data_IF_583917627570
#
_entry.id   IF_583917627570
#
_cell.length_a   1.000
_cell.length_b   1.000
_cell.length_c   1.000
_cell.angle_alpha   90.00
_cell.angle_beta   90.00
_cell.angle_gamma   90.00
#
_symmetry.space_group_name_H-M   'P 1'
#
loop_
_entity.id
_entity.type
_entity.pdbx_description
1 polymer ?
2 non-polymer ?
3 water ?
#
# COMPACT_ATOMS: atom_id res chain seq x y z
N UNK A 415 -16.40 31.42 29.43
CA UNK A 415 -15.98 31.24 30.82
C UNK A 415 -15.48 29.82 31.10
N UNK A 416 -16.00 28.80 30.41
CA UNK A 416 -15.62 27.40 30.60
C UNK A 416 -14.27 27.08 29.91
N UNK A 417 -14.03 27.66 28.74
CA UNK A 417 -12.73 27.62 28.09
C UNK A 417 -11.66 28.30 28.95
N UNK A 418 -11.93 29.52 29.41
CA UNK A 418 -11.01 30.31 30.22
C UNK A 418 -10.79 29.70 31.61
N UNK A 419 -11.72 28.89 32.11
CA UNK A 419 -11.53 28.07 33.31
C UNK A 419 -10.54 26.92 33.10
N UNK A 420 -10.52 26.24 31.95
CA UNK A 420 -9.62 25.09 31.73
C UNK A 420 -8.24 25.47 31.17
N UNK A 421 -8.16 26.44 30.26
CA UNK A 421 -6.91 26.94 29.71
C UNK A 421 -6.16 27.91 30.65
N UNK A 422 -6.63 28.06 31.89
CA UNK A 422 -6.09 28.97 32.90
C UNK A 422 -6.59 30.40 32.75
N UNK A 423 -7.00 31.00 33.86
CA UNK A 423 -7.57 32.35 33.86
C UNK A 423 -6.57 33.44 33.47
N UNK A 424 -5.27 33.21 33.69
CA UNK A 424 -4.16 34.01 33.36
C UNK A 424 -2.87 33.26 33.30
N UNK A 425 -2.13 33.32 32.20
CA UNK A 425 -0.88 32.63 31.95
C UNK A 425 0.27 33.41 32.61
N UNK A 426 1.09 32.77 33.44
CA UNK A 426 2.28 33.27 34.03
C UNK A 426 3.39 33.43 33.02
N UNK A 427 3.64 32.46 32.22
CA UNK A 427 4.64 32.33 31.23
C UNK A 427 4.28 31.32 30.17
N UNK A 428 5.16 30.99 29.27
CA UNK A 428 5.06 29.96 28.29
C UNK A 428 4.84 28.61 28.91
N UNK A 429 5.34 28.36 30.07
CA UNK A 429 5.13 27.20 30.84
C UNK A 429 3.66 26.93 31.01
N UNK A 430 2.85 27.96 31.14
CA UNK A 430 1.40 27.83 31.32
C UNK A 430 0.77 27.16 30.11
N UNK A 431 1.24 27.52 28.92
CA UNK A 431 0.80 27.00 27.62
C UNK A 431 1.24 25.56 27.46
N UNK A 432 2.47 25.24 27.83
CA UNK A 432 3.07 23.96 27.85
C UNK A 432 2.29 23.01 28.72
N UNK A 433 1.86 23.46 29.90
CA UNK A 433 0.99 22.69 30.77
C UNK A 433 -0.40 22.48 30.17
N UNK A 434 -1.05 23.49 29.57
CA UNK A 434 -2.36 23.30 28.93
C UNK A 434 -2.32 22.19 27.88
N UNK A 435 -1.27 22.10 27.06
CA UNK A 435 -1.10 20.97 26.15
C UNK A 435 -0.79 19.65 26.87
N UNK A 436 0.03 19.62 27.92
CA UNK A 436 0.32 18.38 28.67
C UNK A 436 -0.90 17.86 29.40
N UNK A 437 -1.78 18.75 29.86
CA UNK A 437 -3.01 18.40 30.54
C UNK A 437 -4.12 18.03 29.56
N UNK A 438 -4.03 18.43 28.30
CA UNK A 438 -4.90 17.88 27.27
C UNK A 438 -4.51 16.44 26.94
N UNK A 439 -3.21 16.15 26.90
CA UNK A 439 -2.70 14.85 26.48
C UNK A 439 -2.73 13.81 27.59
N UNK A 440 -2.35 14.17 28.81
CA UNK A 440 -2.63 13.33 29.98
C UNK A 440 -4.11 13.43 30.40
N UNK A 441 -4.57 12.54 31.29
CA UNK A 441 -5.91 12.64 31.87
C UNK A 441 -6.01 13.59 33.07
N UNK A 442 -4.89 14.16 33.53
CA UNK A 442 -4.81 14.89 34.79
C UNK A 442 -5.51 16.27 34.74
N UNK A 443 -6.14 16.72 35.84
CA UNK A 443 -6.58 18.09 35.99
C UNK A 443 -5.40 19.06 36.16
N UNK A 444 -5.61 20.34 35.86
CA UNK A 444 -4.72 21.42 36.28
C UNK A 444 -4.69 21.57 37.82
N UNK A 445 -3.86 22.47 38.34
CA UNK A 445 -3.78 22.76 39.80
C UNK A 445 -5.11 23.21 40.40
N UNK A 446 -6.00 23.82 39.61
CA UNK A 446 -7.33 24.22 40.05
C UNK A 446 -8.34 23.06 40.12
N UNK A 447 -8.01 21.88 39.60
CA UNK A 447 -8.85 20.68 39.62
C UNK A 447 -9.70 20.46 38.37
N UNK A 448 -9.43 21.16 37.26
CA UNK A 448 -10.20 21.04 36.00
C UNK A 448 -9.38 20.37 34.90
N UNK A 449 -9.95 19.39 34.18
CA UNK A 449 -9.29 18.78 33.01
C UNK A 449 -9.31 19.73 31.82
N UNK A 450 -8.23 19.79 31.05
CA UNK A 450 -8.25 20.39 29.71
C UNK A 450 -8.91 19.41 28.73
N UNK A 451 -10.19 19.60 28.44
CA UNK A 451 -10.98 18.67 27.61
C UNK A 451 -10.87 18.95 26.10
N UNK A 452 -10.30 20.10 25.70
CA UNK A 452 -10.04 20.47 24.32
C UNK A 452 -8.97 21.55 24.23
N UNK A 453 -8.50 21.81 23.01
CA UNK A 453 -7.65 22.95 22.62
C UNK A 453 -8.33 23.64 21.42
N UNK A 454 -8.01 24.91 21.08
CA UNK A 454 -8.51 25.62 19.91
C UNK A 454 -8.49 24.86 18.57
N UNK A 455 -7.59 23.90 18.37
CA UNK A 455 -7.44 23.13 17.13
C UNK A 455 -8.19 21.79 17.12
N UNK A 456 -8.80 21.39 18.24
CA UNK A 456 -9.29 20.03 18.42
C UNK A 456 -10.77 19.94 18.81
N UNK A 457 -11.23 20.71 19.80
CA UNK A 457 -12.64 20.72 20.24
C UNK A 457 -13.17 19.34 20.72
N UNK A 458 -12.29 18.37 21.00
CA UNK A 458 -12.62 16.95 21.21
C UNK A 458 -11.59 16.24 22.11
N UNK A 459 -11.92 15.07 22.71
CA UNK A 459 -10.94 14.10 23.20
C UNK A 459 -10.19 13.35 22.09
N UNK A 460 -9.00 12.83 22.37
CA UNK A 460 -8.15 12.11 21.40
C UNK A 460 -8.82 10.87 20.80
N UNK A 461 -8.49 10.56 19.55
CA UNK A 461 -8.77 9.27 18.92
C UNK A 461 -7.87 8.15 19.46
N UNK A 462 -8.38 6.92 19.50
CA UNK A 462 -7.78 5.80 20.22
C UNK A 462 -6.38 5.38 19.74
N UNK A 463 -6.02 5.64 18.48
CA UNK A 463 -4.67 5.34 18.00
C UNK A 463 -3.58 6.07 18.81
N UNK A 464 -3.88 7.22 19.42
CA UNK A 464 -2.92 7.89 20.31
C UNK A 464 -2.55 7.10 21.55
N UNK A 465 -3.33 6.11 21.95
CA UNK A 465 -2.94 5.21 23.04
C UNK A 465 -1.60 4.54 22.76
N UNK A 466 -1.25 4.36 21.48
CA UNK A 466 -0.02 3.73 21.06
C UNK A 466 1.23 4.61 21.25
N UNK A 467 1.06 5.93 21.47
CA UNK A 467 2.17 6.89 21.53
C UNK A 467 2.02 7.98 22.61
N UNK A 468 1.36 7.65 23.71
CA UNK A 468 0.97 8.61 24.76
C UNK A 468 2.15 9.19 25.57
N UNK A 469 2.99 8.36 26.17
CA UNK A 469 4.12 8.71 26.93
C UNK A 469 5.08 9.55 26.14
N UNK A 470 5.32 9.20 24.93
CA UNK A 470 6.11 9.89 23.98
C UNK A 470 5.64 11.29 23.75
N UNK A 471 4.33 11.46 23.55
CA UNK A 471 3.70 12.77 23.38
C UNK A 471 3.79 13.62 24.65
N UNK A 472 3.67 13.02 25.84
CA UNK A 472 3.86 13.61 27.11
C UNK A 472 5.23 14.20 27.24
N UNK A 473 6.23 13.48 26.87
CA UNK A 473 7.59 13.84 26.92
C UNK A 473 7.90 14.97 25.97
N UNK A 474 7.44 14.86 24.73
CA UNK A 474 7.60 15.91 23.71
C UNK A 474 6.97 17.23 24.15
N UNK A 475 5.72 17.21 24.62
CA UNK A 475 5.03 18.44 25.00
C UNK A 475 5.61 19.08 26.25
N UNK A 476 6.13 18.32 27.24
CA UNK A 476 6.73 18.82 28.41
C UNK A 476 7.94 19.68 28.15
N UNK A 477 8.48 19.70 26.98
CA UNK A 477 9.57 20.45 26.51
C UNK A 477 9.24 21.67 25.70
N UNK A 478 8.04 21.92 25.35
CA UNK A 478 7.59 22.94 24.54
C UNK A 478 7.30 22.73 23.12
N UNK A 479 7.40 21.48 22.65
CA UNK A 479 7.01 21.07 21.30
C UNK A 479 5.51 20.83 21.36
N UNK A 480 4.70 21.81 20.97
CA UNK A 480 3.28 21.79 21.23
C UNK A 480 2.52 21.08 20.12
N UNK A 481 2.31 19.78 20.26
CA UNK A 481 1.65 18.95 19.26
C UNK A 481 0.15 19.21 19.19
N UNK A 482 -0.41 19.42 18.00
CA UNK A 482 -1.85 19.61 17.72
C UNK A 482 -2.45 18.50 16.85
N UNK A 483 -1.66 17.59 16.29
CA UNK A 483 -2.13 16.46 15.50
C UNK A 483 -1.01 15.40 15.45
N UNK A 484 -1.32 14.12 15.31
CA UNK A 484 -0.36 13.02 15.42
C UNK A 484 -0.83 11.72 14.78
N UNK A 485 0.07 10.77 14.56
CA UNK A 485 -0.31 9.45 14.07
C UNK A 485 0.78 8.41 14.39
N UNK A 486 0.43 7.21 14.85
CA UNK A 486 1.39 6.12 14.95
C UNK A 486 1.68 5.54 13.56
N UNK A 487 2.84 4.93 13.34
CA UNK A 487 3.05 4.11 12.14
C UNK A 487 2.41 2.73 12.34
N UNK A 488 1.78 2.22 11.29
CA UNK A 488 1.08 0.94 11.27
C UNK A 488 1.56 0.17 10.03
N UNK A 489 2.04 -1.05 10.22
CA UNK A 489 2.67 -1.86 9.18
C UNK A 489 1.74 -2.99 8.72
N UNK A 490 0.60 -2.66 8.13
CA UNK A 490 -0.27 -3.64 7.50
C UNK A 490 -0.98 -4.53 8.51
N UNK A 491 -1.64 -3.91 9.49
CA UNK A 491 -2.44 -4.50 10.47
C UNK A 491 -3.78 -4.94 9.94
N UNK A 492 -4.41 -5.95 10.53
CA UNK A 492 -5.73 -6.33 10.10
C UNK A 492 -6.69 -5.17 9.97
N UNK A 493 -7.45 -5.05 8.97
CA UNK A 493 -8.40 -4.03 8.74
C UNK A 493 -9.56 -4.08 9.65
N UNK A 494 -9.66 -5.00 10.55
CA UNK A 494 -10.63 -5.21 11.55
C UNK A 494 -10.23 -4.80 12.94
N UNK A 495 -9.05 -4.34 13.15
CA UNK A 495 -8.52 -3.85 14.36
C UNK A 495 -9.37 -2.73 14.89
N UNK A 496 -9.95 -2.76 16.10
CA UNK A 496 -10.80 -1.67 16.59
C UNK A 496 -10.06 -0.34 16.80
N UNK A 497 -8.76 -0.38 17.08
CA UNK A 497 -7.94 0.83 17.24
C UNK A 497 -7.70 1.50 15.88
N UNK A 498 -7.13 0.76 14.92
CA UNK A 498 -6.61 1.33 13.67
C UNK A 498 -7.35 0.90 12.41
N UNK A 499 -8.07 -0.23 12.40
CA UNK A 499 -8.75 -0.73 11.33
C UNK A 499 -9.80 0.14 10.75
N UNK A 500 -10.05 0.07 9.44
CA UNK A 500 -11.12 0.79 8.74
C UNK A 500 -11.38 0.14 7.38
N UNK A 501 -12.51 0.50 6.74
CA UNK A 501 -12.88 0.01 5.42
C UNK A 501 -13.44 -1.41 5.42
N UNK A 502 -13.53 -2.03 4.23
CA UNK A 502 -13.99 -3.41 4.07
C UNK A 502 -13.28 -4.41 4.99
N UNK A 503 -13.93 -5.51 5.36
CA UNK A 503 -13.31 -6.54 6.21
C UNK A 503 -12.31 -7.42 5.44
N UNK A 504 -11.34 -7.99 6.14
CA UNK A 504 -10.38 -8.97 5.60
C UNK A 504 -9.20 -8.36 4.84
N UNK A 505 -9.08 -7.04 4.81
CA UNK A 505 -7.94 -6.33 4.22
C UNK A 505 -6.80 -6.08 5.21
N UNK A 506 -5.92 -5.17 4.82
CA UNK A 506 -4.82 -4.64 5.61
C UNK A 506 -4.83 -3.11 5.54
N UNK A 507 -4.36 -2.48 6.62
CA UNK A 507 -4.31 -1.02 6.78
C UNK A 507 -2.94 -0.59 7.26
N UNK A 508 -2.49 0.55 6.79
CA UNK A 508 -1.13 1.06 6.93
C UNK A 508 -1.16 2.55 7.30
N UNK A 509 -0.16 2.98 8.06
CA UNK A 509 0.08 4.38 8.38
C UNK A 509 1.58 4.68 8.42
N UNK A 510 1.98 5.87 7.95
CA UNK A 510 3.23 6.55 8.34
C UNK A 510 3.09 7.25 9.69
N UNK A 511 4.18 7.37 10.44
CA UNK A 511 4.16 8.23 11.61
C UNK A 511 4.22 9.69 11.20
N UNK A 512 3.39 10.49 11.87
CA UNK A 512 3.17 11.89 11.60
C UNK A 512 3.13 12.67 12.90
N UNK A 513 3.66 13.89 12.90
CA UNK A 513 3.58 14.80 14.02
C UNK A 513 3.42 16.26 13.56
N UNK A 514 2.43 16.94 14.10
CA UNK A 514 2.08 18.33 13.83
C UNK A 514 2.19 19.15 15.11
N UNK A 515 2.97 20.23 15.12
CA UNK A 515 3.24 20.96 16.34
C UNK A 515 3.65 22.42 16.13
N UNK A 516 3.38 23.30 17.10
CA UNK A 516 4.00 24.63 17.15
C UNK A 516 5.31 24.60 17.94
N UNK A 517 6.22 25.50 17.64
CA UNK A 517 7.56 25.58 18.22
C UNK A 517 7.99 27.02 18.38
N UNK A 518 8.87 27.32 19.33
CA UNK A 518 9.54 28.62 19.39
C UNK A 518 10.56 28.76 18.26
N UNK A 519 10.92 29.97 17.81
CA UNK A 519 11.91 30.16 16.74
C UNK A 519 13.24 29.49 17.07
N UNK A 520 13.64 29.52 18.33
CA UNK A 520 14.82 28.89 18.85
C UNK A 520 14.75 27.37 18.66
N UNK A 521 13.65 26.72 19.07
CA UNK A 521 13.43 25.29 18.85
C UNK A 521 13.24 24.94 17.37
N UNK A 522 12.66 25.81 16.54
CA UNK A 522 12.56 25.61 15.10
C UNK A 522 13.94 25.60 14.43
N UNK A 523 14.83 26.51 14.79
CA UNK A 523 16.21 26.53 14.29
C UNK A 523 16.99 25.27 14.73
N UNK A 524 16.80 24.80 15.97
CA UNK A 524 17.38 23.55 16.45
C UNK A 524 16.82 22.34 15.70
N UNK A 525 15.55 22.36 15.31
CA UNK A 525 14.95 21.29 14.53
C UNK A 525 15.43 21.29 13.09
N UNK A 526 15.49 22.43 12.40
CA UNK A 526 16.08 22.52 11.07
C UNK A 526 17.52 22.01 11.05
N UNK A 527 18.31 22.33 12.07
CA UNK A 527 19.67 21.82 12.20
C UNK A 527 19.72 20.29 12.38
N UNK A 528 18.82 19.70 13.17
CA UNK A 528 18.75 18.24 13.38
C UNK A 528 18.12 17.50 12.20
N UNK A 529 17.19 18.09 11.46
CA UNK A 529 16.57 17.42 10.31
C UNK A 529 17.56 17.11 9.18
N UNK A 530 18.75 17.71 9.14
CA UNK A 530 19.85 17.33 8.22
C UNK A 530 20.30 15.87 8.38
N UNK A 531 20.20 15.33 9.60
CA UNK A 531 20.50 13.92 9.91
C UNK A 531 19.44 12.96 9.36
N UNK A 532 18.21 13.40 9.16
CA UNK A 532 17.05 12.56 8.81
C UNK A 532 16.44 12.91 7.45
N UNK A 533 17.15 13.67 6.61
CA UNK A 533 16.59 14.40 5.46
C UNK A 533 15.71 13.57 4.53
N UNK A 534 16.19 12.40 4.09
CA UNK A 534 15.46 11.56 3.15
C UNK A 534 14.32 10.78 3.81
N UNK A 535 14.49 10.39 5.08
CA UNK A 535 13.50 9.60 5.83
C UNK A 535 12.31 10.46 6.25
N UNK A 536 12.55 11.69 6.71
CA UNK A 536 11.52 12.56 7.28
C UNK A 536 11.18 13.71 6.36
N UNK A 537 9.92 13.76 5.91
CA UNK A 537 9.38 14.97 5.30
C UNK A 537 9.06 15.97 6.38
N UNK A 538 9.45 17.22 6.17
CA UNK A 538 9.24 18.29 7.13
C UNK A 538 8.68 19.53 6.46
N UNK A 539 7.97 20.34 7.22
CA UNK A 539 7.36 21.56 6.75
C UNK A 539 7.24 22.53 7.93
N UNK A 540 8.03 23.60 7.95
CA UNK A 540 7.99 24.67 8.93
C UNK A 540 7.40 25.92 8.29
N UNK A 541 6.55 26.65 8.98
CA UNK A 541 6.08 27.97 8.52
C UNK A 541 5.73 28.89 9.68
N UNK A 542 5.74 30.21 9.46
CA UNK A 542 5.31 31.21 10.43
C UNK A 542 4.40 32.27 9.80
N UNK A 543 3.81 33.14 10.60
CA UNK A 543 2.76 34.07 10.15
C UNK A 543 3.19 35.05 9.04
N UNK A 544 4.48 35.37 8.92
CA UNK A 544 5.04 36.23 7.85
C UNK A 544 5.34 35.49 6.54
N UNK A 545 5.07 34.19 6.45
CA UNK A 545 5.63 33.30 5.42
C UNK A 545 6.80 32.48 5.98
N UNK A 546 8.00 32.61 5.44
CA UNK A 546 9.16 31.75 5.78
C UNK A 546 8.80 30.26 5.75
N UNK A 547 8.05 29.86 4.71
CA UNK A 547 7.74 28.46 4.46
C UNK A 547 9.02 27.72 4.06
N UNK A 548 9.43 26.72 4.85
CA UNK A 548 10.54 25.81 4.53
C UNK A 548 10.03 24.37 4.51
N UNK A 549 10.22 23.65 3.41
CA UNK A 549 9.89 22.22 3.31
C UNK A 549 10.77 21.49 2.31
N UNK A 550 11.02 20.21 2.57
CA UNK A 550 11.66 19.27 1.63
C UNK A 550 10.64 18.46 0.79
N UNK A 551 9.44 18.97 0.55
CA UNK A 551 8.38 18.24 -0.15
C UNK A 551 8.67 18.08 -1.66
N UNK A 552 8.65 16.85 -2.24
CA UNK A 552 8.97 16.65 -3.65
C UNK A 552 8.15 17.47 -4.60
N UNK A 553 8.66 18.44 -5.27
CA UNK A 553 8.00 19.22 -6.24
C UNK A 553 6.73 19.81 -5.70
N UNK A 554 6.61 20.02 -4.38
CA UNK A 554 5.38 20.47 -3.72
C UNK A 554 4.16 19.60 -4.14
N UNK A 555 4.24 18.30 -3.83
CA UNK A 555 3.35 17.24 -4.09
C UNK A 555 2.87 16.56 -2.85
N UNK A 556 1.69 15.94 -2.85
CA UNK A 556 1.18 15.31 -1.65
C UNK A 556 2.03 14.19 -1.12
N UNK A 557 1.93 13.87 0.16
CA UNK A 557 2.51 12.66 0.71
C UNK A 557 1.40 11.80 1.28
N UNK A 558 1.27 10.55 0.85
CA UNK A 558 0.30 9.64 1.44
C UNK A 558 0.74 9.29 2.84
N UNK A 559 -0.19 9.18 3.79
CA UNK A 559 0.13 8.81 5.18
C UNK A 559 -0.79 7.73 5.74
N UNK A 560 -1.96 7.48 5.15
CA UNK A 560 -2.84 6.35 5.49
C UNK A 560 -3.26 5.67 4.21
N UNK A 561 -3.24 4.34 4.17
CA UNK A 561 -3.78 3.56 3.05
C UNK A 561 -4.18 2.15 3.49
N UNK A 562 -5.00 1.50 2.68
CA UNK A 562 -5.53 0.18 2.94
C UNK A 562 -5.63 -0.63 1.66
N UNK A 563 -5.36 -1.91 1.80
CA UNK A 563 -5.41 -2.92 0.74
C UNK A 563 -6.53 -3.88 1.07
N UNK A 564 -7.52 -4.03 0.20
CA UNK A 564 -8.74 -4.80 0.46
C UNK A 564 -8.94 -5.90 -0.59
N UNK A 565 -9.52 -7.05 -0.24
CA UNK A 565 -9.75 -8.12 -1.21
C UNK A 565 -10.66 -7.69 -2.35
N UNK A 566 -10.31 -8.07 -3.57
CA UNK A 566 -11.02 -7.74 -4.81
C UNK A 566 -11.01 -6.28 -5.23
N UNK A 567 -10.18 -5.40 -4.66
CA UNK A 567 -10.30 -3.94 -4.76
C UNK A 567 -8.99 -3.26 -5.09
N UNK A 568 -9.08 -2.01 -5.51
CA UNK A 568 -7.94 -1.11 -5.60
C UNK A 568 -7.44 -0.68 -4.21
N UNK A 569 -6.24 -0.08 -4.11
CA UNK A 569 -5.79 0.53 -2.86
C UNK A 569 -6.70 1.71 -2.55
N UNK A 570 -7.02 1.96 -1.27
CA UNK A 570 -7.65 3.20 -0.83
C UNK A 570 -6.64 3.95 0.03
N UNK A 571 -6.30 5.20 -0.32
CA UNK A 571 -5.45 6.09 0.48
C UNK A 571 -6.33 7.25 0.98
N UNK A 572 -6.94 7.13 2.18
CA UNK A 572 -7.93 8.11 2.59
C UNK A 572 -7.34 9.42 3.08
N UNK A 573 -6.06 9.44 3.47
CA UNK A 573 -5.46 10.55 4.20
C UNK A 573 -4.08 10.91 3.68
N UNK A 574 -3.85 12.21 3.51
CA UNK A 574 -2.66 12.79 2.89
C UNK A 574 -2.13 14.00 3.67
N UNK A 575 -0.86 14.36 3.49
CA UNK A 575 -0.28 15.65 3.91
C UNK A 575 0.19 16.42 2.68
N UNK A 576 -0.67 17.28 2.17
CA UNK A 576 -0.42 18.10 0.98
C UNK A 576 0.26 19.44 1.37
N UNK A 577 1.50 19.72 0.92
CA UNK A 577 2.18 20.97 1.23
C UNK A 577 1.43 22.21 0.72
N UNK A 578 0.58 22.12 -0.30
CA UNK A 578 -0.23 23.25 -0.76
C UNK A 578 -1.42 23.51 0.16
N UNK A 579 -2.23 22.49 0.47
CA UNK A 579 -3.33 22.59 1.43
C UNK A 579 -2.88 22.99 2.83
N UNK A 580 -1.69 22.62 3.27
CA UNK A 580 -1.13 23.09 4.54
C UNK A 580 -1.06 24.60 4.63
N UNK A 581 -0.84 25.28 3.51
CA UNK A 581 -0.79 26.74 3.48
C UNK A 581 -2.16 27.42 3.54
N UNK A 582 -3.26 26.70 3.36
CA UNK A 582 -4.58 27.17 3.75
C UNK A 582 -4.90 26.85 5.21
N UNK A 583 -4.54 25.65 5.69
CA UNK A 583 -4.62 25.30 7.11
C UNK A 583 -3.79 26.25 7.99
N UNK A 584 -2.62 26.72 7.55
CA UNK A 584 -1.77 27.68 8.27
C UNK A 584 -2.58 28.87 8.79
N UNK A 585 -3.52 29.37 7.98
CA UNK A 585 -4.29 30.57 8.29
C UNK A 585 -5.30 30.31 9.42
N UNK A 586 -5.89 29.12 9.49
CA UNK A 586 -6.61 28.72 10.69
C UNK A 586 -5.64 28.53 11.83
N UNK A 587 -4.59 27.73 11.62
CA UNK A 587 -3.73 27.25 12.68
C UNK A 587 -3.20 28.39 13.54
N UNK A 588 -2.64 29.43 12.93
CA UNK A 588 -2.18 30.59 13.66
C UNK A 588 -3.32 31.50 14.13
N UNK A 589 -4.41 31.68 13.39
CA UNK A 589 -5.47 32.57 13.85
C UNK A 589 -6.30 32.00 15.01
N UNK A 590 -6.38 30.69 15.18
CA UNK A 590 -7.03 30.06 16.32
C UNK A 590 -6.36 30.41 17.66
N UNK A 591 -5.10 30.89 17.68
CA UNK A 591 -4.51 31.52 18.87
C UNK A 591 -5.25 32.80 19.21
N UNK A 592 -5.21 33.83 18.37
CA UNK A 592 -5.81 35.12 18.70
C UNK A 592 -7.33 35.04 18.76
N UNK A 593 -7.97 34.31 17.85
CA UNK A 593 -9.42 34.35 17.67
C UNK A 593 -10.22 33.53 18.70
N UNK A 594 -9.60 32.54 19.34
CA UNK A 594 -10.29 31.65 20.29
C UNK A 594 -9.60 31.55 21.65
N UNK A 595 -8.34 31.97 21.81
CA UNK A 595 -7.65 31.99 23.11
C UNK A 595 -7.18 33.40 23.49
N UNK A 596 -6.74 34.22 22.53
CA UNK A 596 -6.32 35.60 22.79
C UNK A 596 -7.50 36.49 23.15
N UNK A 597 -8.51 36.57 22.30
CA UNK A 597 -9.79 37.27 22.54
C UNK A 597 -10.60 36.71 23.71
N UNK A 598 -10.17 35.59 24.30
CA UNK A 598 -10.70 35.05 25.55
C UNK A 598 -10.19 35.84 26.76
N UNK A 599 -8.93 36.30 26.74
CA UNK A 599 -8.33 37.17 27.75
C UNK A 599 -8.57 38.66 27.48
N UNK A 600 -8.36 39.49 28.51
CA UNK A 600 -8.41 40.94 28.36
C UNK A 600 -7.34 41.47 27.40
N UNK A 601 -7.66 42.58 26.73
CA UNK A 601 -6.99 43.33 25.74
C UNK A 601 -5.55 43.62 26.08
N UNK A 602 -5.29 44.17 27.23
CA UNK A 602 -4.06 44.61 27.75
C UNK A 602 -3.36 43.66 28.70
N UNK A 603 -3.86 42.51 28.96
CA UNK A 603 -3.39 41.57 29.89
C UNK A 603 -2.03 41.03 29.52
N UNK A 604 -1.16 40.73 30.48
CA UNK A 604 0.01 39.93 30.17
C UNK A 604 -0.30 38.62 29.53
N UNK A 605 -1.42 38.04 29.79
CA UNK A 605 -1.97 36.91 29.15
C UNK A 605 -2.11 37.14 27.66
N UNK A 606 -2.70 38.28 27.25
CA UNK A 606 -2.79 38.63 25.83
C UNK A 606 -1.41 38.84 25.25
N UNK A 607 -0.46 39.39 26.01
CA UNK A 607 0.89 39.52 25.64
C UNK A 607 1.51 38.21 25.28
N UNK A 608 1.37 37.23 26.10
CA UNK A 608 1.83 35.90 25.96
C UNK A 608 1.27 35.26 24.72
N UNK A 609 -0.06 35.31 24.55
CA UNK A 609 -0.73 34.70 23.40
C UNK A 609 -0.38 35.42 22.08
N UNK A 610 -0.23 36.75 22.07
CA UNK A 610 0.20 37.47 20.88
C UNK A 610 1.65 37.15 20.50
N UNK A 611 2.54 36.93 21.47
CA UNK A 611 3.87 36.50 21.30
C UNK A 611 3.92 35.13 20.66
N UNK A 612 3.08 34.21 21.14
CA UNK A 612 2.99 32.88 20.56
C UNK A 612 2.29 32.92 19.18
N UNK A 613 1.34 33.81 18.96
CA UNK A 613 0.72 33.99 17.64
C UNK A 613 1.76 34.47 16.61
N UNK A 614 2.74 35.28 17.00
CA UNK A 614 3.71 35.86 16.07
C UNK A 614 5.02 35.08 15.95
N UNK A 615 5.70 34.80 17.06
CA UNK A 615 7.07 34.33 17.06
C UNK A 615 7.23 32.80 16.87
N UNK A 616 6.18 32.01 17.05
CA UNK A 616 6.26 30.55 16.90
C UNK A 616 6.18 30.09 15.43
N UNK A 617 6.73 28.92 15.15
CA UNK A 617 6.63 28.19 13.89
C UNK A 617 5.68 27.03 14.05
N UNK A 618 4.72 26.89 13.13
CA UNK A 618 4.00 25.65 12.94
C UNK A 618 4.88 24.69 12.17
N UNK A 619 4.95 23.44 12.60
CA UNK A 619 5.82 22.43 12.05
C UNK A 619 5.06 21.14 11.85
N UNK A 620 5.30 20.48 10.73
CA UNK A 620 4.77 19.18 10.40
C UNK A 620 5.94 18.27 10.04
N UNK A 621 5.99 17.07 10.60
CA UNK A 621 6.96 16.02 10.26
C UNK A 621 6.24 14.73 9.90
N UNK A 622 6.78 14.00 8.92
CA UNK A 622 6.34 12.67 8.55
C UNK A 622 7.54 11.77 8.32
N UNK A 623 7.65 10.72 9.11
CA UNK A 623 8.58 9.63 8.95
C UNK A 623 8.06 8.63 7.92
N UNK A 624 8.73 8.50 6.78
CA UNK A 624 8.27 7.64 5.71
C UNK A 624 8.54 6.13 5.91
N UNK A 625 9.40 5.70 6.85
CA UNK A 625 9.69 4.27 7.06
C UNK A 625 8.73 3.59 8.02
N UNK A 626 7.47 3.44 7.60
CA UNK A 626 6.45 2.75 8.38
C UNK A 626 6.77 1.31 8.84
N UNK A 627 7.66 0.52 8.21
CA UNK A 627 8.03 -0.79 8.73
C UNK A 627 8.91 -0.75 9.98
N UNK A 628 9.55 0.39 10.26
CA UNK A 628 10.54 0.56 11.32
C UNK A 628 9.95 1.23 12.56
N UNK A 629 10.68 1.25 13.67
CA UNK A 629 10.31 2.06 14.84
C UNK A 629 10.33 3.54 14.47
N UNK A 630 9.40 4.31 15.03
CA UNK A 630 9.17 5.72 14.72
C UNK A 630 10.40 6.58 15.07
N UNK A 631 10.98 7.29 14.11
CA UNK A 631 12.13 8.14 14.40
C UNK A 631 11.76 9.46 15.08
N UNK A 632 10.52 9.95 14.94
CA UNK A 632 10.15 11.32 15.30
C UNK A 632 10.48 11.65 16.77
N UNK A 633 10.35 10.68 17.67
CA UNK A 633 10.69 10.87 19.07
C UNK A 633 12.18 11.06 19.29
N UNK A 634 13.02 10.30 18.59
CA UNK A 634 14.46 10.54 18.62
C UNK A 634 14.84 11.86 17.94
N UNK A 635 14.14 12.27 16.87
CA UNK A 635 14.35 13.59 16.25
C UNK A 635 14.15 14.68 17.28
N UNK A 636 13.03 14.66 18.02
CA UNK A 636 12.82 15.66 19.08
C UNK A 636 13.82 15.52 20.22
N UNK A 637 14.21 14.32 20.65
CA UNK A 637 15.27 14.19 21.64
C UNK A 637 16.58 14.80 21.14
N UNK A 638 16.92 14.60 19.87
CA UNK A 638 18.08 15.21 19.24
C UNK A 638 17.97 16.73 19.18
N UNK A 639 16.77 17.32 19.02
CA UNK A 639 16.62 18.79 19.09
C UNK A 639 16.77 19.33 20.50
N UNK A 640 16.35 18.58 21.51
CA UNK A 640 16.50 18.97 22.90
C UNK A 640 17.93 18.73 23.39
N UNK A 641 18.66 17.82 22.78
CA UNK A 641 20.10 17.68 22.99
C UNK A 641 20.83 18.91 22.46
N UNK A 642 20.67 19.23 21.17
CA UNK A 642 21.29 20.37 20.52
C UNK A 642 21.00 21.68 21.28
N UNK A 643 19.74 21.90 21.61
CA UNK A 643 19.36 23.11 22.32
C UNK A 643 19.92 23.12 23.72
N UNK A 644 19.70 22.03 24.45
CA UNK A 644 20.12 22.01 25.85
C UNK A 644 21.62 21.92 25.95
N UNK B 415 8.56 -22.12 -39.60
CA UNK B 415 9.30 -23.37 -39.46
C UNK B 415 10.05 -23.45 -38.12
N UNK B 416 10.48 -22.33 -37.54
CA UNK B 416 11.22 -22.29 -36.28
C UNK B 416 10.28 -22.44 -35.06
N UNK B 417 9.08 -21.86 -35.14
CA UNK B 417 8.02 -22.09 -34.16
C UNK B 417 7.59 -23.57 -34.17
N UNK B 418 7.30 -24.11 -35.35
CA UNK B 418 6.86 -25.49 -35.52
C UNK B 418 7.95 -26.50 -35.17
N UNK B 419 9.23 -26.11 -35.23
CA UNK B 419 10.34 -26.90 -34.70
C UNK B 419 10.37 -26.97 -33.18
N UNK B 420 10.04 -25.91 -32.45
CA UNK B 420 10.11 -25.93 -30.96
C UNK B 420 8.81 -26.40 -30.29
N UNK B 421 7.65 -26.03 -30.83
CA UNK B 421 6.35 -26.48 -30.30
C UNK B 421 5.98 -27.91 -30.74
N UNK B 422 6.89 -28.63 -31.38
CA UNK B 422 6.70 -29.97 -31.91
C UNK B 422 6.05 -30.00 -33.28
N UNK B 423 6.59 -30.78 -34.20
CA UNK B 423 6.12 -30.85 -35.58
C UNK B 423 4.70 -31.44 -35.71
N UNK B 424 4.28 -32.28 -34.75
CA UNK B 424 3.03 -32.91 -34.61
C UNK B 424 2.75 -33.38 -33.21
N UNK B 425 1.65 -32.98 -32.60
CA UNK B 425 1.24 -33.31 -31.25
C UNK B 425 0.58 -34.71 -31.24
N UNK B 426 1.04 -35.63 -30.39
CA UNK B 426 0.48 -36.90 -30.12
C UNK B 426 -0.82 -36.81 -29.38
N UNK B 427 -0.88 -36.07 -28.33
CA UNK B 427 -1.95 -35.84 -27.43
C UNK B 427 -1.81 -34.53 -26.70
N UNK B 428 -2.63 -34.26 -25.72
CA UNK B 428 -2.59 -33.16 -24.84
C UNK B 428 -1.30 -33.10 -24.06
N UNK B 429 -0.71 -34.20 -23.77
CA UNK B 429 0.56 -34.33 -23.17
C UNK B 429 1.59 -33.54 -23.91
N UNK B 430 1.50 -33.48 -25.24
CA UNK B 430 2.46 -32.74 -26.07
C UNK B 430 2.44 -31.25 -25.73
N UNK B 431 1.23 -30.72 -25.49
CA UNK B 431 0.97 -29.33 -25.14
C UNK B 431 1.48 -29.04 -23.74
N UNK B 432 1.24 -29.94 -22.79
CA UNK B 432 1.69 -29.92 -21.45
C UNK B 432 3.20 -29.85 -21.38
N UNK B 433 3.88 -30.65 -22.21
CA UNK B 433 5.34 -30.59 -22.33
C UNK B 433 5.82 -29.27 -22.94
N UNK B 434 5.20 -28.74 -23.99
CA UNK B 434 5.60 -27.44 -24.55
C UNK B 434 5.58 -26.34 -23.49
N UNK B 435 4.58 -26.28 -22.62
CA UNK B 435 4.58 -25.36 -21.50
C UNK B 435 5.64 -25.70 -20.43
N UNK B 436 5.87 -26.97 -20.08
CA UNK B 436 6.90 -27.34 -19.10
C UNK B 436 8.30 -27.04 -19.61
N UNK B 437 8.53 -27.15 -20.91
CA UNK B 437 9.80 -26.87 -21.54
C UNK B 437 10.00 -25.38 -21.78
N UNK B 438 8.94 -24.58 -21.80
CA UNK B 438 9.08 -23.13 -21.73
C UNK B 438 9.51 -22.68 -20.34
N UNK B 439 8.97 -23.30 -19.30
CA UNK B 439 9.20 -22.90 -17.92
C UNK B 439 10.52 -23.44 -17.35
N UNK B 440 10.86 -24.69 -17.60
CA UNK B 440 12.23 -25.17 -17.37
C UNK B 440 13.20 -24.68 -18.44
N UNK B 441 14.50 -24.84 -18.22
CA UNK B 441 15.52 -24.54 -19.23
C UNK B 441 15.75 -25.68 -20.24
N UNK B 442 15.12 -26.83 -20.05
CA UNK B 442 15.43 -28.06 -20.79
C UNK B 442 14.96 -28.02 -22.26
N UNK B 443 15.71 -28.63 -23.20
CA UNK B 443 15.23 -28.90 -24.54
C UNK B 443 14.15 -29.99 -24.57
N UNK B 444 13.32 -30.01 -25.62
CA UNK B 444 12.48 -31.16 -25.95
C UNK B 444 13.34 -32.39 -26.33
N UNK B 445 12.69 -33.53 -26.58
CA UNK B 445 13.37 -34.77 -27.02
C UNK B 445 14.19 -34.60 -28.30
N UNK B 446 13.81 -33.66 -29.18
CA UNK B 446 14.54 -33.35 -30.40
C UNK B 446 15.81 -32.49 -30.16
N UNK B 447 15.99 -31.94 -28.96
CA UNK B 447 17.15 -31.12 -28.59
C UNK B 447 16.96 -29.60 -28.72
N UNK B 448 15.72 -29.11 -28.89
CA UNK B 448 15.41 -27.68 -29.05
C UNK B 448 14.70 -27.11 -27.82
N UNK B 449 15.13 -25.96 -27.30
CA UNK B 449 14.42 -25.26 -26.21
C UNK B 449 13.14 -24.62 -26.74
N UNK B 450 12.05 -24.66 -25.96
CA UNK B 450 10.88 -23.80 -26.18
C UNK B 450 11.20 -22.39 -25.68
N UNK B 451 11.58 -21.48 -26.56
CA UNK B 451 12.02 -20.12 -26.20
C UNK B 451 10.88 -19.13 -26.08
N UNK B 452 9.66 -19.47 -26.51
CA UNK B 452 8.45 -18.67 -26.38
C UNK B 452 7.20 -19.54 -26.52
N UNK B 453 6.05 -18.96 -26.19
CA UNK B 453 4.70 -19.46 -26.45
C UNK B 453 3.90 -18.35 -27.19
N UNK B 454 2.79 -18.66 -27.88
CA UNK B 454 1.91 -17.66 -28.52
C UNK B 454 1.52 -16.44 -27.68
N UNK B 455 1.49 -16.53 -26.36
CA UNK B 455 1.09 -15.44 -25.45
C UNK B 455 2.25 -14.61 -24.92
N UNK B 456 3.51 -14.99 -25.20
CA UNK B 456 4.68 -14.47 -24.50
C UNK B 456 5.74 -13.89 -25.43
N UNK B 457 6.14 -14.61 -26.49
CA UNK B 457 7.16 -14.13 -27.45
C UNK B 457 8.54 -13.79 -26.84
N UNK B 458 8.81 -14.23 -25.60
CA UNK B 458 9.94 -13.78 -24.77
C UNK B 458 10.38 -14.86 -23.74
N UNK B 459 11.59 -14.79 -23.18
CA UNK B 459 11.95 -15.45 -21.92
C UNK B 459 11.31 -14.80 -20.67
N UNK B 460 11.16 -15.55 -19.59
CA UNK B 460 10.53 -15.09 -18.34
C UNK B 460 11.24 -13.88 -17.70
N UNK B 461 10.48 -13.03 -17.03
CA UNK B 461 11.00 -12.01 -16.12
C UNK B 461 11.50 -12.62 -14.80
N UNK B 462 12.52 -12.00 -14.20
CA UNK B 462 13.30 -12.56 -13.10
C UNK B 462 12.51 -12.87 -11.82
N UNK B 463 11.40 -12.20 -11.55
CA UNK B 463 10.56 -12.52 -10.40
C UNK B 463 10.06 -13.98 -10.42
N UNK B 464 9.93 -14.61 -11.59
CA UNK B 464 9.57 -16.04 -11.66
C UNK B 464 10.60 -16.96 -11.05
N UNK B 465 11.85 -16.53 -10.87
CA UNK B 465 12.84 -17.33 -10.15
C UNK B 465 12.35 -17.70 -8.74
N UNK B 466 11.49 -16.86 -8.16
CA UNK B 466 10.94 -17.05 -6.82
C UNK B 466 9.89 -18.18 -6.75
N UNK B 467 9.35 -18.64 -7.88
CA UNK B 467 8.23 -19.60 -7.93
C UNK B 467 8.34 -20.66 -9.05
N UNK B 468 9.56 -21.03 -9.43
CA UNK B 468 9.85 -21.89 -10.58
C UNK B 468 9.40 -23.35 -10.43
N UNK B 469 9.81 -24.05 -9.38
CA UNK B 469 9.48 -25.39 -9.07
C UNK B 469 8.00 -25.57 -8.97
N UNK B 470 7.32 -24.67 -8.33
CA UNK B 470 5.93 -24.61 -8.17
C UNK B 470 5.21 -24.58 -9.50
N UNK B 471 5.67 -23.72 -10.41
CA UNK B 471 5.14 -23.61 -11.77
C UNK B 471 5.38 -24.87 -12.58
N UNK B 472 6.52 -25.54 -12.42
CA UNK B 472 6.87 -26.79 -12.98
C UNK B 472 5.88 -27.85 -12.60
N UNK B 473 5.54 -27.93 -11.36
CA UNK B 473 4.64 -28.86 -10.78
C UNK B 473 3.25 -28.64 -11.28
N UNK B 474 2.78 -27.40 -11.25
CA UNK B 474 1.46 -27.01 -11.75
C UNK B 474 1.29 -27.37 -13.24
N UNK B 475 2.25 -27.01 -14.09
CA UNK B 475 2.12 -27.26 -15.53
C UNK B 475 2.22 -28.74 -15.88
N UNK B 476 3.00 -29.57 -15.16
CA UNK B 476 3.11 -30.96 -15.37
C UNK B 476 1.81 -31.70 -15.21
N UNK B 477 0.80 -31.13 -14.67
CA UNK B 477 -0.52 -31.62 -14.47
C UNK B 477 -1.55 -31.16 -15.46
N UNK B 478 -1.27 -30.26 -16.34
CA UNK B 478 -2.13 -29.68 -17.24
C UNK B 478 -2.74 -28.38 -17.00
N UNK B 479 -2.35 -27.70 -15.91
CA UNK B 479 -2.74 -26.34 -15.60
C UNK B 479 -1.77 -25.44 -16.37
N UNK B 480 -2.16 -24.97 -17.55
CA UNK B 480 -1.24 -24.34 -18.48
C UNK B 480 -1.12 -22.84 -18.21
N UNK B 481 -0.16 -22.46 -17.38
CA UNK B 481 0.06 -21.08 -16.98
C UNK B 481 0.65 -20.24 -18.11
N UNK B 482 0.08 -19.06 -18.41
CA UNK B 482 0.56 -18.08 -19.39
C UNK B 482 0.99 -16.74 -18.77
N UNK B 483 0.76 -16.51 -17.48
CA UNK B 483 1.18 -15.30 -16.78
C UNK B 483 1.18 -15.59 -15.26
N UNK B 484 2.02 -14.94 -14.47
CA UNK B 484 2.21 -15.25 -13.04
C UNK B 484 2.82 -14.12 -12.25
N UNK B 485 2.77 -14.19 -10.92
CA UNK B 485 3.44 -13.22 -10.06
C UNK B 485 3.67 -13.78 -8.66
N UNK B 486 4.85 -13.58 -8.04
CA UNK B 486 5.03 -13.89 -6.63
C UNK B 486 4.35 -12.83 -5.76
N UNK B 487 3.96 -13.15 -4.53
CA UNK B 487 3.60 -12.12 -3.57
C UNK B 487 4.86 -11.49 -2.96
N UNK B 488 4.85 -10.18 -2.77
CA UNK B 488 5.95 -9.39 -2.23
C UNK B 488 5.38 -8.50 -1.13
N UNK B 489 5.96 -8.57 0.07
CA UNK B 489 5.46 -7.89 1.26
C UNK B 489 6.32 -6.68 1.62
N UNK B 490 6.36 -5.67 0.76
CA UNK B 490 7.00 -4.40 1.07
C UNK B 490 8.52 -4.51 1.12
N UNK B 491 9.11 -5.05 0.06
CA UNK B 491 10.48 -5.18 -0.17
C UNK B 491 11.12 -3.87 -0.58
N UNK B 492 12.41 -3.66 -0.33
CA UNK B 492 13.06 -2.47 -0.79
C UNK B 492 12.81 -2.17 -2.23
N UNK B 493 12.51 -0.99 -2.62
CA UNK B 493 12.28 -0.57 -3.94
C UNK B 493 13.48 -0.58 -4.80
N UNK B 494 14.63 -0.94 -4.33
CA UNK B 494 15.88 -1.09 -4.97
C UNK B 494 16.28 -2.50 -5.28
N UNK B 495 15.52 -3.48 -4.93
CA UNK B 495 15.71 -4.86 -5.18
C UNK B 495 15.83 -5.09 -6.66
N UNK B 496 16.90 -5.69 -7.23
CA UNK B 496 17.01 -5.87 -8.67
C UNK B 496 15.98 -6.84 -9.26
N UNK B 497 15.49 -7.80 -8.46
CA UNK B 497 14.45 -8.75 -8.90
C UNK B 497 13.09 -8.04 -9.01
N UNK B 498 12.63 -7.43 -7.92
CA UNK B 498 11.25 -6.92 -7.78
C UNK B 498 11.12 -5.41 -7.69
N UNK B 499 12.14 -4.67 -7.28
CA UNK B 499 12.14 -3.30 -7.14
C UNK B 499 11.82 -2.52 -8.35
N UNK B 500 11.18 -1.36 -8.22
CA UNK B 500 10.89 -0.41 -9.30
C UNK B 500 10.57 0.98 -8.73
N UNK B 501 10.57 2.00 -9.59
CA UNK B 501 10.22 3.37 -9.22
C UNK B 501 11.35 4.11 -8.50
N UNK B 502 11.03 5.26 -7.86
CA UNK B 502 11.98 6.04 -7.07
C UNK B 502 12.76 5.22 -6.04
N UNK B 503 13.97 5.63 -5.68
CA UNK B 503 14.76 4.92 -4.66
C UNK B 503 14.27 5.19 -3.24
N UNK B 504 14.54 4.27 -2.32
CA UNK B 504 14.26 4.41 -0.88
C UNK B 504 12.82 4.13 -0.46
N UNK B 505 11.97 3.70 -1.38
CA UNK B 505 10.59 3.30 -1.08
C UNK B 505 10.45 1.82 -0.75
N UNK B 506 9.21 1.34 -0.81
CA UNK B 506 8.82 -0.05 -0.67
C UNK B 506 7.89 -0.44 -1.83
N UNK B 507 7.93 -1.71 -2.21
CA UNK B 507 7.16 -2.29 -3.30
C UNK B 507 6.49 -3.57 -2.86
N UNK B 508 5.28 -3.80 -3.36
CA UNK B 508 4.36 -4.83 -2.93
C UNK B 508 3.74 -5.54 -4.13
N UNK B 509 3.43 -6.82 -3.97
CA UNK B 509 2.68 -7.60 -4.94
C UNK B 509 1.74 -8.59 -4.24
N UNK B 510 0.55 -8.81 -4.80
CA UNK B 510 -0.27 -10.03 -4.59
C UNK B 510 0.22 -11.18 -5.47
N UNK B 511 0.05 -12.42 -5.02
CA UNK B 511 0.28 -13.55 -5.89
C UNK B 511 -0.86 -13.69 -6.89
N UNK B 512 -0.47 -13.96 -8.12
CA UNK B 512 -1.35 -14.03 -9.29
C UNK B 512 -0.98 -15.23 -10.14
N UNK B 513 -1.97 -15.89 -10.72
CA UNK B 513 -1.77 -16.97 -11.68
C UNK B 513 -2.82 -16.95 -12.78
N UNK B 514 -2.36 -17.00 -14.03
CA UNK B 514 -3.16 -16.98 -15.25
C UNK B 514 -2.91 -18.27 -16.04
N UNK B 515 -3.93 -19.04 -16.37
CA UNK B 515 -3.76 -20.34 -16.98
C UNK B 515 -4.96 -20.84 -17.79
N UNK B 516 -4.74 -21.68 -18.80
CA UNK B 516 -5.80 -22.46 -19.42
C UNK B 516 -5.98 -23.81 -18.73
N UNK B 517 -7.18 -24.36 -18.78
CA UNK B 517 -7.58 -25.60 -18.11
C UNK B 517 -8.53 -26.39 -18.96
N UNK B 518 -8.58 -27.71 -18.81
CA UNK B 518 -9.66 -28.52 -19.39
C UNK B 518 -10.98 -28.28 -18.64
N UNK B 519 -12.15 -28.49 -19.26
CA UNK B 519 -13.44 -28.31 -18.59
C UNK B 519 -13.55 -29.12 -17.30
N UNK B 520 -13.01 -30.33 -17.31
CA UNK B 520 -12.93 -31.22 -16.18
C UNK B 520 -12.12 -30.59 -15.04
N UNK B 521 -10.92 -30.09 -15.31
CA UNK B 521 -10.10 -29.37 -14.32
C UNK B 521 -10.71 -28.03 -13.91
N UNK B 522 -11.42 -27.32 -14.78
CA UNK B 522 -12.15 -26.10 -14.43
C UNK B 522 -13.28 -26.37 -13.43
N UNK B 523 -14.07 -27.43 -13.63
CA UNK B 523 -15.10 -27.84 -12.69
C UNK B 523 -14.50 -28.26 -11.34
N UNK B 524 -13.37 -28.96 -11.32
CA UNK B 524 -12.65 -29.30 -10.10
C UNK B 524 -12.11 -28.05 -9.39
N UNK B 525 -11.69 -27.03 -10.13
CA UNK B 525 -11.22 -25.78 -9.56
C UNK B 525 -12.37 -24.95 -8.99
N UNK B 526 -13.49 -24.79 -9.69
CA UNK B 526 -14.68 -24.14 -9.14
C UNK B 526 -15.16 -24.81 -7.85
N UNK B 527 -15.13 -26.13 -7.79
CA UNK B 527 -15.46 -26.87 -6.58
C UNK B 527 -14.49 -26.58 -5.42
N UNK B 528 -13.17 -26.50 -5.68
CA UNK B 528 -12.16 -26.19 -4.66
C UNK B 528 -12.12 -24.72 -4.26
N UNK B 529 -12.43 -23.79 -5.16
CA UNK B 529 -12.43 -22.35 -4.84
C UNK B 529 -13.46 -21.96 -3.77
N UNK B 530 -14.47 -22.80 -3.48
CA UNK B 530 -15.39 -22.61 -2.34
C UNK B 530 -14.68 -22.57 -0.98
N UNK B 531 -13.56 -23.28 -0.85
CA UNK B 531 -12.70 -23.29 0.34
C UNK B 531 -11.93 -21.99 0.52
N UNK B 532 -11.65 -21.25 -0.56
CA UNK B 532 -10.77 -20.07 -0.57
C UNK B 532 -11.50 -18.77 -0.98
N UNK B 533 -12.82 -18.77 -0.96
CA UNK B 533 -13.67 -17.78 -1.65
C UNK B 533 -13.29 -16.31 -1.42
N UNK B 534 -13.14 -15.92 -0.15
CA UNK B 534 -12.85 -14.53 0.21
C UNK B 534 -11.37 -14.16 -0.03
N UNK B 535 -10.45 -15.10 0.15
CA UNK B 535 -9.01 -14.89 -0.02
C UNK B 535 -8.63 -14.78 -1.49
N UNK B 536 -9.19 -15.63 -2.36
CA UNK B 536 -8.79 -15.72 -3.77
C UNK B 536 -9.86 -15.16 -4.69
N UNK B 537 -9.51 -14.11 -5.42
CA UNK B 537 -10.31 -13.67 -6.56
C UNK B 537 -10.06 -14.61 -7.74
N UNK B 538 -11.13 -15.04 -8.39
CA UNK B 538 -11.05 -15.97 -9.51
C UNK B 538 -11.88 -15.49 -10.68
N UNK B 539 -11.52 -15.89 -11.87
CA UNK B 539 -12.21 -15.55 -13.10
C UNK B 539 -11.97 -16.66 -14.12
N UNK B 540 -13.01 -17.43 -14.44
CA UNK B 540 -13.00 -18.48 -15.45
C UNK B 540 -13.81 -18.01 -16.65
N UNK B 541 -13.37 -18.27 -17.87
CA UNK B 541 -14.18 -18.02 -19.08
C UNK B 541 -13.82 -18.98 -20.21
N UNK B 542 -14.72 -19.20 -21.16
CA UNK B 542 -14.49 -20.00 -22.37
C UNK B 542 -15.01 -19.30 -23.62
N UNK B 543 -14.71 -19.83 -24.80
CA UNK B 543 -14.99 -19.14 -26.07
C UNK B 543 -16.47 -18.83 -26.35
N UNK B 544 -17.41 -19.57 -25.76
CA UNK B 544 -18.86 -19.33 -25.87
C UNK B 544 -19.40 -18.27 -24.89
N UNK B 545 -18.56 -17.68 -24.04
CA UNK B 545 -18.96 -16.95 -22.83
C UNK B 545 -18.75 -17.81 -21.58
N UNK B 546 -19.80 -18.13 -20.83
CA UNK B 546 -19.70 -18.80 -19.51
C UNK B 546 -18.66 -18.13 -18.60
N UNK B 547 -18.67 -16.80 -18.57
CA UNK B 547 -17.84 -16.03 -17.67
C UNK B 547 -18.32 -16.23 -16.23
N UNK B 548 -17.48 -16.78 -15.36
CA UNK B 548 -17.73 -16.91 -13.93
C UNK B 548 -16.62 -16.19 -13.15
N UNK B 549 -16.97 -15.24 -12.28
CA UNK B 549 -16.04 -14.56 -11.38
C UNK B 549 -16.69 -14.09 -10.10
N UNK B 550 -15.92 -14.06 -9.01
CA UNK B 550 -16.28 -13.44 -7.73
C UNK B 550 -15.79 -11.97 -7.61
N UNK B 551 -15.61 -11.24 -8.71
CA UNK B 551 -15.06 -9.89 -8.69
C UNK B 551 -16.04 -8.85 -8.09
N UNK B 552 -15.68 -8.03 -7.08
CA UNK B 552 -16.60 -7.09 -6.48
C UNK B 552 -17.23 -6.13 -7.43
N UNK B 553 -18.49 -6.19 -7.72
CA UNK B 553 -19.19 -5.29 -8.55
C UNK B 553 -18.53 -5.14 -9.90
N UNK B 554 -17.78 -6.15 -10.37
CA UNK B 554 -17.00 -6.08 -11.61
C UNK B 554 -16.10 -4.81 -11.63
N UNK B 555 -15.19 -4.71 -10.65
CA UNK B 555 -14.25 -3.68 -10.36
C UNK B 555 -12.84 -4.17 -10.36
N UNK B 556 -11.86 -3.30 -10.65
CA UNK B 556 -10.48 -3.74 -10.70
C UNK B 556 -9.95 -4.31 -9.43
N UNK B 557 -8.91 -5.15 -9.48
CA UNK B 557 -8.17 -5.55 -8.29
C UNK B 557 -6.74 -5.10 -8.45
N UNK B 558 -6.21 -4.33 -7.49
CA UNK B 558 -4.80 -3.95 -7.51
C UNK B 558 -3.96 -5.18 -7.24
N UNK B 559 -2.82 -5.34 -7.92
CA UNK B 559 -1.92 -6.48 -7.68
C UNK B 559 -0.45 -6.07 -7.54
N UNK B 560 -0.05 -4.87 -7.98
CA UNK B 560 1.27 -4.30 -7.74
C UNK B 560 1.11 -2.88 -7.25
N UNK B 561 1.85 -2.47 -6.22
CA UNK B 561 1.90 -1.08 -5.77
C UNK B 561 3.21 -0.78 -5.03
N UNK B 562 3.51 0.51 -4.91
CA UNK B 562 4.73 0.99 -4.28
C UNK B 562 4.46 2.26 -3.50
N UNK B 563 5.16 2.38 -2.38
CA UNK B 563 5.12 3.52 -1.46
C UNK B 563 6.48 4.19 -1.50
N UNK B 564 6.54 5.47 -1.84
CA UNK B 564 7.80 6.18 -2.05
C UNK B 564 7.89 7.43 -1.18
N UNK B 565 9.09 7.83 -0.72
CA UNK B 565 9.25 9.02 0.12
C UNK B 565 8.76 10.28 -0.58
N UNK B 566 8.04 11.13 0.16
CA UNK B 566 7.47 12.38 -0.31
C UNK B 566 6.33 12.28 -1.34
N UNK B 567 5.75 11.10 -1.58
CA UNK B 567 4.89 10.83 -2.74
C UNK B 567 3.59 10.13 -2.38
N UNK B 568 2.66 10.14 -3.30
CA UNK B 568 1.47 9.29 -3.26
C UNK B 568 1.82 7.81 -3.52
N UNK B 569 0.90 6.88 -3.24
CA UNK B 569 1.09 5.48 -3.65
C UNK B 569 1.06 5.42 -5.18
N UNK B 570 1.87 4.56 -5.79
CA UNK B 570 1.75 4.22 -7.21
C UNK B 570 1.30 2.76 -7.30
N UNK B 571 0.19 2.48 -7.97
CA UNK B 571 -0.30 1.12 -8.26
C UNK B 571 -0.18 0.90 -9.78
N UNK B 572 0.93 0.37 -10.29
CA UNK B 572 1.14 0.33 -11.73
C UNK B 572 0.37 -0.77 -12.45
N UNK B 573 -0.08 -1.79 -11.72
CA UNK B 573 -0.59 -3.03 -12.33
C UNK B 573 -1.85 -3.51 -11.65
N UNK B 574 -2.84 -3.90 -12.45
CA UNK B 574 -4.19 -4.28 -12.03
C UNK B 574 -4.68 -5.53 -12.76
N UNK B 575 -5.68 -6.24 -12.19
CA UNK B 575 -6.48 -7.27 -12.90
C UNK B 575 -7.94 -6.82 -12.96
N UNK B 576 -8.30 -6.17 -14.05
CA UNK B 576 -9.64 -5.66 -14.30
C UNK B 576 -10.54 -6.73 -14.95
N UNK B 577 -11.64 -7.18 -14.31
CA UNK B 577 -12.54 -8.17 -14.89
C UNK B 577 -13.18 -7.72 -16.21
N UNK B 578 -13.31 -6.42 -16.49
CA UNK B 578 -13.83 -5.92 -17.77
C UNK B 578 -12.78 -6.02 -18.87
N UNK B 579 -11.57 -5.50 -18.66
CA UNK B 579 -10.46 -5.63 -19.61
C UNK B 579 -10.06 -7.07 -19.89
N UNK B 580 -10.20 -7.99 -18.93
CA UNK B 580 -9.98 -9.42 -19.17
C UNK B 580 -10.85 -9.97 -20.29
N UNK B 581 -12.06 -9.44 -20.46
CA UNK B 581 -12.95 -9.87 -21.53
C UNK B 581 -12.59 -9.33 -22.92
N UNK B 582 -11.70 -8.35 -23.02
CA UNK B 582 -11.04 -8.02 -24.29
C UNK B 582 -9.78 -8.87 -24.51
N UNK B 583 -8.98 -9.09 -23.46
CA UNK B 583 -7.85 -10.03 -23.51
C UNK B 583 -8.29 -11.44 -23.87
N UNK B 584 -9.46 -11.93 -23.40
CA UNK B 584 -10.02 -13.24 -23.74
C UNK B 584 -9.98 -13.52 -25.24
N UNK B 585 -10.28 -12.51 -26.06
CA UNK B 585 -10.37 -12.66 -27.51
C UNK B 585 -9.00 -12.86 -28.15
N UNK B 586 -7.94 -12.23 -27.63
CA UNK B 586 -6.58 -12.61 -28.00
C UNK B 586 -6.28 -13.99 -27.44
N UNK B 587 -6.50 -14.20 -26.16
CA UNK B 587 -6.02 -15.36 -25.44
C UNK B 587 -6.43 -16.67 -26.14
N UNK B 588 -7.72 -16.81 -26.46
CA UNK B 588 -8.18 -17.98 -27.18
C UNK B 588 -7.82 -17.95 -28.67
N UNK B 589 -7.82 -16.81 -29.35
CA UNK B 589 -7.49 -16.81 -30.78
C UNK B 589 -6.00 -17.06 -31.08
N UNK B 590 -5.09 -16.76 -30.16
CA UNK B 590 -3.67 -17.08 -30.29
C UNK B 590 -3.42 -18.59 -30.39
N UNK B 591 -4.35 -19.46 -29.97
CA UNK B 591 -4.28 -20.89 -30.29
C UNK B 591 -4.42 -21.11 -31.79
N UNK B 592 -5.57 -20.78 -32.38
CA UNK B 592 -5.81 -21.07 -33.80
C UNK B 592 -4.93 -20.21 -34.71
N UNK B 593 -4.72 -18.93 -34.38
CA UNK B 593 -4.09 -17.97 -35.30
C UNK B 593 -2.55 -18.07 -35.35
N UNK B 594 -1.90 -18.63 -34.34
CA UNK B 594 -0.45 -18.70 -34.28
C UNK B 594 0.10 -20.10 -34.02
N UNK B 595 -0.71 -21.07 -33.58
CA UNK B 595 -0.28 -22.46 -33.39
C UNK B 595 -1.12 -23.43 -34.24
N UNK B 596 -2.42 -23.20 -34.41
CA UNK B 596 -3.29 -24.03 -35.23
C UNK B 596 -2.96 -23.90 -36.72
N UNK B 597 -3.01 -22.68 -37.25
CA UNK B 597 -2.60 -22.34 -38.62
C UNK B 597 -1.11 -22.61 -38.92
N UNK B 598 -0.33 -22.97 -37.91
CA UNK B 598 1.04 -23.48 -38.07
C UNK B 598 1.06 -24.93 -38.57
N UNK B 599 0.12 -25.77 -38.12
CA UNK B 599 -0.08 -27.15 -38.58
C UNK B 599 -0.99 -27.23 -39.82
N UNK B 600 -0.95 -28.37 -40.49
CA UNK B 600 -1.87 -28.66 -41.60
C UNK B 600 -3.35 -28.69 -41.16
N UNK B 601 -4.22 -28.32 -42.08
CA UNK B 601 -5.63 -28.16 -42.04
C UNK B 601 -6.35 -29.33 -41.43
N UNK B 602 -6.09 -30.52 -41.89
CA UNK B 602 -6.68 -31.75 -41.54
C UNK B 602 -5.91 -32.61 -40.56
N UNK B 603 -4.81 -32.18 -40.06
CA UNK B 603 -3.94 -32.90 -39.21
C UNK B 603 -4.57 -33.24 -37.89
N UNK B 604 -4.25 -34.38 -37.29
CA UNK B 604 -4.59 -34.59 -35.90
C UNK B 604 -4.06 -33.54 -34.97
N UNK B 605 -2.97 -32.92 -35.29
CA UNK B 605 -2.43 -31.78 -34.65
C UNK B 605 -3.40 -30.63 -34.65
N UNK B 606 -4.01 -30.31 -35.81
CA UNK B 606 -5.05 -29.27 -35.87
C UNK B 606 -6.25 -29.68 -35.05
N UNK B 607 -6.59 -30.98 -35.02
CA UNK B 607 -7.62 -31.51 -34.21
C UNK B 607 -7.40 -31.20 -32.75
N UNK B 608 -6.24 -31.47 -32.25
CA UNK B 608 -5.79 -31.24 -30.93
C UNK B 608 -5.90 -29.77 -30.57
N UNK B 609 -5.32 -28.90 -31.41
CA UNK B 609 -5.34 -27.45 -31.15
C UNK B 609 -6.75 -26.86 -31.25
N UNK B 610 -7.61 -27.33 -32.16
CA UNK B 610 -9.00 -26.87 -32.22
C UNK B 610 -9.81 -27.32 -31.00
N UNK B 611 -9.55 -28.51 -30.45
CA UNK B 611 -10.11 -29.01 -29.26
C UNK B 611 -9.73 -28.16 -28.08
N UNK B 612 -8.46 -27.78 -27.99
CA UNK B 612 -7.98 -26.88 -26.93
C UNK B 612 -8.49 -25.46 -27.14
N UNK B 613 -8.64 -24.99 -28.38
CA UNK B 613 -9.24 -23.69 -28.66
C UNK B 613 -10.70 -23.61 -28.19
N UNK B 614 -11.45 -24.72 -28.27
CA UNK B 614 -12.87 -24.74 -27.93
C UNK B 614 -13.17 -25.18 -26.48
N UNK B 615 -12.69 -26.33 -26.05
CA UNK B 615 -13.14 -26.99 -24.83
C UNK B 615 -12.45 -26.49 -23.55
N UNK B 616 -11.31 -25.78 -23.63
CA UNK B 616 -10.60 -25.30 -22.44
C UNK B 616 -11.18 -23.99 -21.88
N UNK B 617 -10.98 -23.76 -20.59
CA UNK B 617 -11.27 -22.52 -19.88
C UNK B 617 -10.00 -21.75 -19.63
N UNK B 618 -9.98 -20.45 -19.95
CA UNK B 618 -8.98 -19.54 -19.43
C UNK B 618 -9.38 -19.18 -18.01
N UNK B 619 -8.42 -19.19 -17.11
CA UNK B 619 -8.63 -18.97 -15.69
C UNK B 619 -7.58 -18.00 -15.16
N UNK B 620 -8.02 -17.09 -14.30
CA UNK B 620 -7.19 -16.16 -13.59
C UNK B 620 -7.50 -16.29 -12.10
N UNK B 621 -6.48 -16.40 -11.25
CA UNK B 621 -6.58 -16.39 -9.80
C UNK B 621 -5.67 -15.32 -9.20
N UNK B 622 -6.14 -14.67 -8.14
CA UNK B 622 -5.35 -13.75 -7.32
C UNK B 622 -5.60 -13.99 -5.86
N UNK B 623 -4.56 -14.37 -5.14
CA UNK B 623 -4.52 -14.45 -3.69
C UNK B 623 -4.29 -13.08 -3.08
N UNK B 624 -5.27 -12.55 -2.35
CA UNK B 624 -5.19 -11.23 -1.79
C UNK B 624 -4.33 -11.10 -0.52
N UNK B 625 -3.95 -12.17 0.18
CA UNK B 625 -3.14 -12.09 1.41
C UNK B 625 -1.63 -12.08 1.14
N UNK B 626 -1.14 -10.98 0.54
CA UNK B 626 0.28 -10.79 0.28
C UNK B 626 1.23 -10.92 1.49
N UNK B 627 0.84 -10.71 2.77
CA UNK B 627 1.74 -10.94 3.89
C UNK B 627 2.01 -12.41 4.19
N UNK B 628 1.18 -13.33 3.68
CA UNK B 628 1.22 -14.75 3.98
C UNK B 628 1.91 -15.56 2.86
N UNK B 629 2.20 -16.84 3.11
CA UNK B 629 2.63 -17.75 2.05
C UNK B 629 1.53 -17.91 1.00
N UNK B 630 1.93 -18.03 -0.27
CA UNK B 630 1.03 -18.07 -1.42
C UNK B 630 0.10 -19.29 -1.36
N UNK B 631 -1.22 -19.10 -1.37
CA UNK B 631 -2.15 -20.23 -1.34
C UNK B 631 -2.30 -20.93 -2.69
N UNK B 632 -2.02 -20.25 -3.82
CA UNK B 632 -2.41 -20.72 -5.15
C UNK B 632 -1.86 -22.12 -5.46
N UNK B 633 -0.67 -22.45 -4.98
CA UNK B 633 -0.09 -23.77 -5.16
C UNK B 633 -0.87 -24.85 -4.41
N UNK B 634 -1.29 -24.58 -3.18
CA UNK B 634 -2.16 -25.50 -2.47
C UNK B 634 -3.55 -25.58 -3.10
N UNK B 635 -4.09 -24.48 -3.66
CA UNK B 635 -5.36 -24.50 -4.40
C UNK B 635 -5.24 -25.50 -5.55
N UNK B 636 -4.18 -25.42 -6.37
CA UNK B 636 -4.01 -26.39 -7.45
C UNK B 636 -3.75 -27.80 -6.94
N UNK B 637 -2.99 -28.01 -5.85
CA UNK B 637 -2.85 -29.34 -5.28
C UNK B 637 -4.22 -29.89 -4.83
N UNK B 638 -5.06 -29.05 -4.23
CA UNK B 638 -6.41 -29.41 -3.85
C UNK B 638 -7.28 -29.75 -5.07
N UNK B 639 -7.10 -29.10 -6.22
CA UNK B 639 -7.83 -29.50 -7.45
C UNK B 639 -7.36 -30.83 -8.02
N UNK B 640 -6.07 -31.12 -7.90
CA UNK B 640 -5.52 -32.40 -8.35
C UNK B 640 -5.83 -33.52 -7.37
N UNK B 641 -6.06 -33.21 -6.11
CA UNK B 641 -6.60 -34.16 -5.13
C UNK B 641 -8.03 -34.53 -5.51
N UNK B 642 -8.94 -33.53 -5.62
CA UNK B 642 -10.34 -33.74 -5.98
C UNK B 642 -10.48 -34.53 -7.29
N UNK B 643 -9.73 -34.12 -8.31
CA UNK B 643 -9.80 -34.80 -9.59
C UNK B 643 -9.24 -36.19 -9.51
N UNK B 644 -8.04 -36.31 -8.95
CA UNK B 644 -7.38 -37.61 -8.93
C UNK B 644 -8.05 -38.53 -7.93
#
# INVERSE_FOLDING_TARGET
>A
MVNEARGNSSLNPCLEGSASSGSESSKDSSRCSTPGLDPERHERLREKMRRRLESGDKWFSLEFFPPRTAEGAVNLISRFDRMAAGGPLYIDVTWHPAGDPGSDKETSSMMIASTAVNYCGLETILHMTCCRQRLEEITGHLHKAKQLGLKNIMALRGDPIGDQWEEEEGGFNYAVDLVKHIRSEFGDYFDICVAGYPKGHPEAGSFEADLKHLKEKVSAGADFIITQLFFEADTFFRFVKACTDMGITCPIVPGIFPIQGYHSLRQLVKLSKLEVPQEIKDVIEPIKDNDAAIRNYGIELAVSLCQELLASGLVPGLHFYTLNREMATTEVLKRLGMWTEDPRRPLPWALSAHPKRREEDVRPIFWASRPKSYIYRTQEWDEFPNGRWGNSSSPAFGELKDYYLFYLKSKSPKEELLKMWGEELTSEASVFEVFVLYLSGEPNRNGHKVTCLPWNDEPLAAETSLLKEELLRVNRQGILTINSQPNINGKPSSDPIVGWGPSGGYVFQKAYLEFFTSRETAEALLQVLKKYELRVNYHLVNVKGENITNAPELQPNAVTWGIFPGREIIQPTVVDPVSFMFWKDEAFALWIEQWGKLYEEESPSRTIIQYIHDNYFLVNLVDNDFPLDNCLWQVVEDTLELLNRPTQNARETEAPAENLYFQ
>B
MVNEARGNSSLNPCLEGSASSGSESSKDSSRCSTPGLDPERHERLREKMRRRLESGDKWFSLEFFPPRTAEGAVNLISRFDRMAAGGPLYIDVTWHPAGDPGSDKETSSMMIASTAVNYCGLETILHMTCCRQRLEEITGHLHKAKQLGLKNIMALRGDPIGDQWEEEEGGFNYAVDLVKHIRSEFGDYFDICVAGYPKGHPEAGSFEADLKHLKEKVSAGADFIITQLFFEADTFFRFVKACTDMGITCPIVPGIFPIQGYHSLRQLVKLSKLEVPQEIKDVIEPIKDNDAAIRNYGIELAVSLCQELLASGLVPGLHFYTLNREMATTEVLKRLGMWTEDPRRPLPWALSAHPKRREEDVRPIFWASRPKSYIYRTQEWDEFPNGRWGNSSSPAFGELKDYYLFYLKSKSPKEELLKMWGEELTSEASVFEVFVLYLSGEPNRNGHKVTCLPWNDEPLAAETSLLKEELLRVNRQGILTINSQPNINGKPSSDPIVGWGPSGGYVFQKAYLEFFTSRETAEALLQVLKKYELRVNYHLVNVKGENITNAPELQPNAVTWGIFPGREIIQPTVVDPVSFMFWKDEAFALWIEQWGKLYEEESPSRTIIQYIHDNYFLVNLVDNDFPLDNCLWQVVEDTLELLNRPTQNARETEAPAENLYFQ
#
